data_IF_028866917075
#
_entry.id   IF_028866917075
#
_cell.length_a   1.000
_cell.length_b   1.000
_cell.length_c   1.000
_cell.angle_alpha   90.00
_cell.angle_beta   90.00
_cell.angle_gamma   90.00
#
_symmetry.space_group_name_H-M   'P 1'
#
loop_
_entity.id
_entity.type
_entity.pdbx_description
1 polymer ?
#
# COMPACT_ATOMS: atom_id res chain seq x y z
N UNK A 1 -26.19 57.13 -68.11
CA UNK A 1 -27.63 56.41 -66.86
C UNK A 1 -26.92 55.15 -66.41
N UNK A 2 -25.84 54.59 -67.32
CA UNK A 2 -25.42 53.40 -66.38
C UNK A 2 -24.44 53.39 -65.45
N UNK A 3 -23.49 54.47 -65.69
CA UNK A 3 -22.20 54.44 -64.72
C UNK A 3 -22.55 54.79 -63.31
N UNK A 4 -24.06 54.76 -62.98
CA UNK A 4 -24.45 55.26 -61.23
C UNK A 4 -24.73 54.29 -60.66
N UNK A 5 -25.27 52.95 -61.81
CA UNK A 5 -25.62 51.92 -61.23
C UNK A 5 -24.34 50.89 -61.05
N UNK A 6 -24.02 50.73 -61.69
CA UNK A 6 -21.97 50.10 -61.31
C UNK A 6 -21.60 49.96 -59.93
N UNK A 7 -21.31 51.31 -59.87
CA UNK A 7 -21.24 52.32 -58.62
C UNK A 7 -21.74 51.84 -57.18
N UNK A 8 -23.21 51.16 -57.29
CA UNK A 8 -24.29 50.93 -56.70
C UNK A 8 -23.84 49.45 -55.87
N UNK A 9 -23.84 48.85 -57.31
CA UNK A 9 -23.29 47.24 -57.09
C UNK A 9 -22.00 47.10 -56.05
N UNK A 10 -20.61 47.50 -56.99
CA UNK A 10 -19.94 47.82 -56.57
C UNK A 10 -19.40 47.98 -55.06
N UNK A 11 -20.26 48.80 -54.22
CA UNK A 11 -20.34 49.44 -52.54
C UNK A 11 -21.02 48.16 -51.91
N UNK A 12 -22.25 47.71 -53.15
CA UNK A 12 -22.73 46.08 -52.26
C UNK A 12 -21.98 45.14 -51.85
N UNK A 13 -21.20 44.81 -52.94
CA UNK A 13 -20.51 43.67 -53.04
C UNK A 13 -18.87 43.79 -52.04
N UNK A 14 -18.36 45.00 -52.00
CA UNK A 14 -17.94 45.17 -50.94
C UNK A 14 -18.42 45.43 -49.28
N UNK A 15 -19.44 45.70 -49.34
CA UNK A 15 -19.88 45.45 -47.70
C UNK A 15 -20.58 43.99 -47.78
N UNK A 16 -20.51 42.93 -48.63
CA UNK A 16 -20.58 41.84 -48.40
C UNK A 16 -19.82 41.13 -47.99
N UNK A 17 -18.31 41.51 -48.61
CA UNK A 17 -16.90 41.04 -47.78
C UNK A 17 -16.57 41.52 -46.67
N UNK A 18 -16.45 42.58 -46.21
CA UNK A 18 -16.72 42.69 -45.12
C UNK A 18 -17.28 42.18 -43.85
N UNK A 19 -18.20 41.55 -44.23
CA UNK A 19 -19.15 40.52 -43.02
C UNK A 19 -19.07 39.28 -42.85
N UNK A 20 -18.13 38.70 -44.16
CA UNK A 20 -16.90 37.96 -43.60
C UNK A 20 -16.00 37.60 -42.62
N UNK A 21 -15.44 38.65 -42.67
CA UNK A 21 -14.59 38.50 -41.53
C UNK A 21 -14.23 39.05 -40.23
N UNK A 22 -15.62 38.55 -39.94
CA UNK A 22 -15.51 37.70 -37.96
C UNK A 22 -15.10 36.53 -38.00
N UNK A 23 -14.30 35.97 -38.81
CA UNK A 23 -13.67 34.38 -37.51
C UNK A 23 -13.93 34.90 -36.49
N UNK A 24 -14.30 34.63 -35.05
CA UNK A 24 -14.38 34.72 -34.09
C UNK A 24 -13.20 33.73 -33.66
N UNK A 25 -11.92 34.31 -33.69
CA UNK A 25 -10.79 33.28 -33.04
C UNK A 25 -11.13 32.86 -31.57
N UNK A 26 -11.52 31.38 -31.43
CA UNK A 26 -11.46 30.93 -29.71
C UNK A 26 -10.35 31.76 -29.23
N UNK A 27 -10.73 31.99 -28.63
CA UNK A 27 -9.35 32.40 -27.56
C UNK A 27 -9.51 31.05 -26.53
N UNK A 28 -8.32 30.21 -27.54
CA UNK A 28 -7.80 28.98 -26.69
C UNK A 28 -7.01 29.84 -25.48
N UNK A 29 -7.71 30.02 -24.15
CA UNK A 29 -6.64 30.18 -23.09
C UNK A 29 -5.38 28.93 -23.01
N UNK A 30 -4.82 29.64 -22.70
CA UNK A 30 -3.63 28.47 -22.11
C UNK A 30 -3.21 28.58 -20.97
N UNK A 31 -3.41 27.42 -19.51
CA UNK A 31 -2.72 27.51 -18.95
C UNK A 31 -1.46 27.06 -18.30
N UNK A 32 -0.91 27.63 -17.68
CA UNK A 32 0.42 27.51 -17.22
C UNK A 32 0.60 26.26 -16.04
N UNK A 33 1.43 25.34 -16.44
CA UNK A 33 1.59 24.03 -15.30
C UNK A 33 2.98 23.70 -14.70
N UNK A 34 3.18 22.70 -14.31
CA UNK A 34 4.40 21.92 -14.27
C UNK A 34 3.98 20.41 -14.65
N UNK A 35 4.88 19.50 -15.02
CA UNK A 35 4.67 18.31 -15.57
C UNK A 35 5.32 17.63 -14.25
N UNK A 36 4.41 16.67 -13.49
CA UNK A 36 4.90 15.60 -12.28
C UNK A 36 4.23 14.27 -12.60
N UNK A 37 4.97 13.47 -11.84
CA UNK A 37 4.59 12.06 -11.71
C UNK A 37 4.07 11.36 -10.31
N UNK A 38 3.58 10.45 -10.20
CA UNK A 38 2.73 10.03 -8.97
C UNK A 38 4.36 9.23 -8.51
N UNK A 39 5.22 9.78 -7.34
CA UNK A 39 6.62 9.77 -6.95
C UNK A 39 5.85 8.13 -5.74
N UNK A 40 6.60 7.01 -5.94
CA UNK A 40 6.39 6.06 -4.98
C UNK A 40 7.87 5.73 -4.52
N UNK A 41 7.55 6.48 -3.10
CA UNK A 41 8.97 6.10 -2.19
C UNK A 41 8.94 4.38 -1.63
N UNK A 42 10.21 3.82 -1.97
CA UNK A 42 10.36 2.46 -1.07
C UNK A 42 10.88 2.79 0.26
N UNK A 43 11.01 2.04 1.48
CA UNK A 43 11.23 2.13 2.67
C UNK A 43 11.66 1.10 3.20
N UNK A 44 12.96 0.99 4.06
CA UNK A 44 13.24 -0.25 4.12
C UNK A 44 12.23 -0.69 5.82
N UNK A 45 11.87 -2.16 5.68
CA UNK A 45 11.03 -2.43 6.47
C UNK A 45 11.83 -3.03 7.43
N UNK A 46 12.82 -3.39 7.93
CA UNK A 46 13.74 -4.49 8.59
C UNK A 46 15.12 -3.45 8.80
N UNK A 47 15.35 -3.66 9.77
CA UNK A 47 16.88 -3.30 9.72
C UNK A 47 17.99 -3.97 9.55
N UNK A 48 18.87 -3.90 8.24
CA UNK A 48 20.48 -4.79 8.42
C UNK A 48 21.12 -4.20 7.65
N UNK A 49 22.56 -4.76 7.43
CA UNK A 49 23.52 -4.23 6.15
C UNK A 49 22.45 -4.28 4.80
N UNK A 50 22.88 -3.61 3.72
CA UNK A 50 22.44 -3.96 2.31
C UNK A 50 23.36 -4.77 1.78
N UNK A 51 23.09 -6.08 1.29
CA UNK A 51 23.89 -7.29 0.85
C UNK A 51 24.14 -6.71 -0.66
N UNK A 52 23.01 -6.68 -1.04
CA UNK A 52 23.12 -6.36 -2.35
C UNK A 52 21.59 -5.06 -3.15
N UNK A 53 22.50 -4.20 -4.13
CA UNK A 53 21.49 -3.44 -4.69
C UNK A 53 22.15 -3.53 -6.04
N UNK A 54 20.77 -3.48 -6.85
CA UNK A 54 21.42 -4.45 -8.09
C UNK A 54 20.59 -3.25 -9.20
N UNK A 55 20.43 -1.80 -9.03
CA UNK A 55 19.60 -1.18 -9.70
C UNK A 55 20.19 0.33 -9.25
N UNK A 56 20.42 1.02 -10.53
CA UNK A 56 20.77 2.83 -10.99
C UNK A 56 19.57 3.67 -10.75
N UNK A 57 19.84 4.76 -10.53
CA UNK A 57 18.88 5.83 -11.16
C UNK A 57 19.17 5.95 -12.21
N UNK A 58 17.70 6.14 -13.07
CA UNK A 58 17.24 5.93 -14.54
C UNK A 58 17.10 4.55 -15.16
N UNK A 59 17.05 3.72 -14.35
CA UNK A 59 17.18 2.08 -14.41
C UNK A 59 15.57 2.02 -14.73
N UNK A 60 14.83 1.20 -15.46
CA UNK A 60 13.82 0.94 -15.67
C UNK A 60 13.21 -0.67 -14.85
N UNK A 61 12.18 -0.38 -14.01
CA UNK A 61 12.10 -1.62 -13.29
C UNK A 61 10.33 -2.52 -13.55
N UNK A 62 10.24 -3.43 -13.41
CA UNK A 62 8.82 -4.08 -13.23
C UNK A 62 8.69 -4.54 -12.51
N UNK A 63 7.17 -4.46 -11.66
CA UNK A 63 6.40 -4.84 -10.82
C UNK A 63 7.32 -6.50 -10.51
N UNK A 64 7.43 -6.55 -9.33
CA UNK A 64 8.31 -7.76 -8.64
C UNK A 64 9.17 -8.11 -8.63
N UNK A 65 10.19 -7.26 -9.53
CA UNK A 65 11.75 -7.29 -10.00
C UNK A 65 12.12 -6.76 -8.45
N UNK A 66 13.40 -8.09 -7.93
CA UNK A 66 13.67 -7.95 -6.90
C UNK A 66 14.88 -6.97 -7.09
N UNK A 67 14.98 -5.94 -6.29
CA UNK A 67 15.42 -4.81 -6.11
C UNK A 67 16.82 -4.31 -5.16
N UNK A 68 17.11 -4.74 -3.92
CA UNK A 68 17.65 -4.81 -3.02
C UNK A 68 17.38 -6.04 -2.07
N UNK A 69 18.50 -6.40 -1.43
CA UNK A 69 18.59 -7.51 -0.44
C UNK A 69 19.27 -6.46 1.18
N UNK A 70 18.50 -6.97 1.76
CA UNK A 70 19.15 -6.64 3.25
C UNK A 70 19.54 -8.17 4.10
N UNK A 71 20.85 -7.73 4.59
CA UNK A 71 21.10 -9.38 5.58
C UNK A 71 20.26 -9.22 6.52
N UNK A 72 20.27 -10.85 6.26
CA UNK A 72 19.05 -11.52 7.41
C UNK A 72 20.03 -12.41 7.95
N UNK A 73 21.56 -12.72 8.23
CA UNK A 73 21.41 -13.56 9.13
C UNK A 73 21.34 -13.46 10.80
N UNK A 74 21.08 -12.19 11.38
CA UNK A 74 20.59 -12.10 12.85
C UNK A 74 19.08 -12.57 12.92
N UNK A 75 18.12 -12.47 11.97
CA UNK A 75 16.81 -12.86 11.66
C UNK A 75 16.83 -14.22 11.49
N UNK A 76 17.83 -14.74 10.97
CA UNK A 76 17.53 -16.40 10.57
C UNK A 76 18.11 -16.76 11.37
N UNK A 77 19.11 -16.41 12.31
CA UNK A 77 19.64 -17.33 13.73
C UNK A 77 18.29 -16.78 15.02
N UNK A 78 17.87 -15.67 14.69
CA UNK A 78 16.94 -16.19 16.10
C UNK A 78 15.58 -16.62 15.51
N UNK A 79 15.35 -17.20 13.84
CA UNK A 79 14.53 -17.88 13.82
C UNK A 79 14.83 -19.08 14.07
N UNK A 80 15.98 -19.96 14.09
CA UNK A 80 16.71 -21.32 14.85
C UNK A 80 16.17 -21.15 16.20
N UNK A 81 16.64 -20.45 16.96
CA UNK A 81 16.31 -20.21 18.01
C UNK A 81 14.93 -20.22 18.84
N UNK A 82 13.99 -19.75 18.01
CA UNK A 82 12.58 -20.16 18.30
C UNK A 82 12.18 -20.92 18.14
N UNK A 83 12.52 -21.53 16.80
CA UNK A 83 12.05 -22.98 16.11
C UNK A 83 12.69 -24.11 17.14
N UNK A 84 13.83 -23.85 17.89
CA UNK A 84 14.13 -24.79 18.90
C UNK A 84 13.19 -24.82 20.18
N UNK A 85 13.19 -23.62 20.49
CA UNK A 85 12.24 -23.31 21.70
C UNK A 85 10.75 -24.03 21.52
N UNK A 86 10.09 -24.19 20.11
CA UNK A 86 9.06 -24.79 20.36
C UNK A 86 9.12 -26.01 19.72
N UNK A 87 10.62 -26.73 19.36
CA UNK A 87 10.98 -28.00 19.71
C UNK A 87 10.49 -28.28 20.90
N UNK A 88 10.70 -28.12 21.78
CA UNK A 88 10.95 -28.35 23.38
C UNK A 88 9.82 -28.41 23.83
N UNK A 89 8.71 -27.14 23.79
CA UNK A 89 7.59 -26.93 24.20
C UNK A 89 6.66 -27.66 23.43
N UNK A 90 6.96 -28.41 22.02
CA UNK A 90 5.87 -29.74 21.71
C UNK A 90 6.52 -30.86 22.54
N UNK A 91 7.46 -31.36 22.67
CA UNK A 91 7.77 -32.40 23.54
C UNK A 91 7.43 -32.53 24.87
N UNK A 92 7.67 -31.26 25.21
CA UNK A 92 6.75 -30.81 26.70
C UNK A 92 4.86 -31.26 26.93
N UNK A 93 4.52 -30.65 25.66
CA UNK A 93 2.56 -31.29 25.21
C UNK A 93 2.74 -32.62 25.59
N UNK A 94 3.90 -33.49 24.68
CA UNK A 94 3.46 -34.76 24.24
C UNK A 94 3.92 -35.25 25.50
N UNK A 95 4.90 -35.21 26.60
CA UNK A 95 4.77 -36.04 27.99
C UNK A 95 4.12 -35.46 28.31
N UNK A 96 3.04 -34.22 28.75
CA UNK A 96 2.01 -33.92 29.56
C UNK A 96 0.51 -34.83 28.94
N UNK A 97 0.02 -35.01 27.84
CA UNK A 97 -0.40 -35.51 27.52
C UNK A 97 -0.72 -37.29 27.75
N UNK A 98 0.75 -37.37 28.10
CA UNK A 98 1.27 -39.07 28.17
C UNK A 98 0.86 -39.17 29.69
N UNK A 99 1.04 -38.37 30.37
CA UNK A 99 0.77 -38.37 31.79
C UNK A 99 -0.53 -38.02 32.23
N UNK A 100 -1.78 -37.14 31.39
CA UNK A 100 -3.04 -37.10 31.21
C UNK A 100 -3.88 -38.22 30.86
N UNK A 101 -3.54 -38.67 30.14
CA UNK A 101 -3.80 -40.35 29.26
C UNK A 101 -3.83 -41.85 30.71
N UNK A 102 -2.59 -41.69 31.25
CA UNK A 102 -2.30 -42.35 32.14
C UNK A 102 -3.05 -41.92 33.50
N UNK A 103 -3.06 -40.89 33.93
CA UNK A 103 -3.73 -40.54 34.99
C UNK A 103 -5.48 -40.46 34.82
N UNK A 104 -6.08 -40.56 33.46
CA UNK A 104 -7.62 -40.37 32.99
C UNK A 104 -7.78 -42.38 33.26
N UNK A 105 -7.03 -43.73 32.84
CA UNK A 105 -7.09 -44.69 32.87
C UNK A 105 -7.10 -45.14 34.49
N UNK A 106 -6.40 -44.38 35.29
CA UNK A 106 -6.42 -45.03 36.44
C UNK A 106 -7.47 -44.42 37.26
N UNK A 107 -8.04 -43.09 36.47
CA UNK A 107 -9.50 -42.93 37.29
C UNK A 107 -10.57 -43.62 36.75
N UNK A 108 -10.61 -44.25 35.57
CA UNK A 108 -11.55 -44.84 35.03
C UNK A 108 -11.67 -46.15 35.66
N UNK A 109 -10.55 -46.48 36.33
CA UNK A 109 -10.97 -47.85 36.84
C UNK A 109 -11.09 -47.81 38.67
N UNK A 110 -11.19 -46.79 38.79
CA UNK A 110 -11.15 -46.19 40.15
C UNK A 110 -12.48 -45.88 40.01
N UNK A 111 -13.24 -45.29 39.38
CA UNK A 111 -14.64 -44.91 39.44
C UNK A 111 -15.76 -46.72 38.97
N UNK A 112 -15.03 -46.93 38.27
CA UNK A 112 -15.58 -48.47 38.20
C UNK A 112 -15.56 -49.67 39.35
N UNK A 113 -14.53 -49.41 39.77
CA UNK A 113 -14.02 -49.76 41.42
C UNK A 113 -15.39 -49.33 42.55
N UNK A 114 -15.38 -48.13 42.49
CA UNK A 114 -15.93 -47.52 43.37
C UNK A 114 -17.39 -47.92 43.20
N UNK A 115 -18.13 -47.84 41.47
CA UNK A 115 -19.37 -48.54 41.15
C UNK A 115 -19.77 -49.68 41.44
N UNK A 116 -18.78 -50.69 41.41
CA UNK A 116 -19.06 -51.74 41.74
C UNK A 116 -19.26 -52.02 43.35
N UNK A 117 -18.37 -50.91 44.41
CA UNK A 117 -18.48 -51.06 46.02
C UNK A 117 -19.72 -50.88 46.29
N UNK A 118 -20.26 -49.69 45.53
CA UNK A 118 -21.40 -49.50 46.03
C UNK A 118 -22.96 -50.19 46.04
N UNK A 119 -22.56 -50.96 44.78
CA UNK A 119 -23.45 -52.17 44.28
C UNK A 119 -23.71 -53.14 45.38
N UNK A 120 -22.36 -53.46 45.92
CA UNK A 120 -21.88 -54.60 46.93
C UNK A 120 -22.10 -53.69 48.42
N UNK A 121 -22.39 -52.48 48.64
CA UNK A 121 -22.82 -52.12 50.13
C UNK A 121 -24.32 -52.32 49.93
N UNK A 122 -24.61 -51.57 48.82
CA UNK A 122 -26.50 -51.91 48.71
C UNK A 122 -26.98 -53.15 49.60
N UNK A 123 -26.21 -54.36 49.20
CA UNK A 123 -26.35 -55.78 49.07
C UNK A 123 -25.69 -56.39 50.42
N UNK A 124 -25.21 -55.57 51.25
CA UNK A 124 -24.69 -55.90 52.93
C UNK A 124 -23.23 -56.49 52.77
N UNK A 125 -22.72 -56.07 51.26
CA UNK A 125 -21.31 -57.11 51.39
C UNK A 125 -20.04 -56.30 50.96
N UNK A 126 -20.17 -55.25 51.25
CA UNK A 126 -18.89 -54.08 51.64
C UNK A 126 -18.91 -52.94 52.84
N UNK A 127 -18.42 -52.26 53.15
CA UNK A 127 -18.80 -51.13 54.35
C UNK A 127 -19.21 -49.70 53.83
N UNK A 128 -19.22 -48.79 54.29
CA UNK A 128 -19.82 -47.13 54.38
C UNK A 128 -17.89 -46.55 54.02
N UNK A 129 -16.91 -47.23 55.01
CA UNK A 129 -15.63 -46.97 55.17
C UNK A 129 -14.84 -47.25 53.60
N UNK A 130 -15.08 -47.97 53.32
CA UNK A 130 -14.74 -49.23 51.86
C UNK A 130 -15.18 -48.00 50.49
N UNK A 131 -16.55 -47.84 50.57
CA UNK A 131 -16.56 -46.99 49.77
C UNK A 131 -16.27 -45.17 49.96
N UNK A 132 -16.24 -44.86 51.51
CA UNK A 132 -15.68 -43.33 51.30
C UNK A 132 -14.39 -43.10 51.17
N UNK A 133 -13.56 -44.41 51.30
CA UNK A 133 -12.02 -44.41 50.40
C UNK A 133 -11.71 -44.44 49.13
N UNK A 134 -12.56 -45.29 48.72
CA UNK A 134 -12.47 -44.83 47.37
C UNK A 134 -13.38 -43.92 46.51
N UNK A 135 -13.99 -43.29 46.85
CA UNK A 135 -14.63 -42.03 46.68
C UNK A 135 -13.55 -40.89 47.01
N UNK A 136 -13.08 -40.59 47.89
CA UNK A 136 -11.91 -40.10 48.25
C UNK A 136 -10.37 -40.52 47.20
N UNK A 137 -10.49 -41.53 46.87
CA UNK A 137 -9.19 -41.89 45.66
C UNK A 137 -9.93 -41.08 44.84
N UNK A 138 -11.07 -41.39 43.97
CA UNK A 138 -11.58 -40.71 42.87
C UNK A 138 -11.16 -39.33 42.83
N UNK A 139 -11.80 -38.75 44.15
CA UNK A 139 -11.74 -36.89 44.00
C UNK A 139 -10.06 -36.52 43.85
N UNK A 140 -8.97 -37.39 44.51
CA UNK A 140 -8.10 -36.68 44.29
C UNK A 140 -7.50 -37.38 43.00
N UNK A 141 -7.60 -37.99 42.12
CA UNK A 141 -7.22 -38.18 40.92
C UNK A 141 -8.04 -37.43 39.85
N UNK A 142 -9.21 -36.77 39.83
CA UNK A 142 -9.84 -35.71 39.21
C UNK A 142 -9.03 -34.53 39.77
N UNK A 143 -8.86 -34.40 40.83
CA UNK A 143 -7.75 -33.19 41.11
C UNK A 143 -6.36 -32.95 40.29
N UNK A 144 -5.81 -34.12 40.43
CA UNK A 144 -4.36 -33.98 40.20
C UNK A 144 -4.32 -34.16 38.17
N UNK A 145 -5.86 -34.30 37.73
CA UNK A 145 -5.85 -34.44 36.34
C UNK A 145 -6.06 -33.20 35.86
N UNK A 146 -6.97 -32.31 36.77
CA UNK A 146 -7.46 -31.03 36.44
C UNK A 146 -6.08 -29.76 36.75
N UNK A 147 -5.05 -30.45 37.75
CA UNK A 147 -3.76 -29.81 37.82
C UNK A 147 -2.88 -29.92 36.57
N UNK A 148 -2.69 -31.42 35.74
CA UNK A 148 -2.10 -31.46 34.68
C UNK A 148 -3.07 -30.98 33.57
N UNK A 149 -4.30 -30.74 33.26
CA UNK A 149 -4.98 -30.15 32.11
C UNK A 149 -4.14 -28.57 32.07
N UNK A 150 -4.28 -27.97 33.42
CA UNK A 150 -4.16 -26.48 33.51
C UNK A 150 -2.68 -26.50 32.78
N UNK A 151 -1.59 -27.36 33.83
CA UNK A 151 -0.40 -27.13 32.78
C UNK A 151 -0.45 -27.46 31.53
N UNK A 152 -1.04 -28.20 30.68
CA UNK A 152 -1.27 -28.77 29.48
C UNK A 152 -1.65 -27.37 28.82
N UNK A 153 -2.71 -26.49 29.38
CA UNK A 153 -3.14 -25.10 29.19
C UNK A 153 -2.05 -24.22 28.83
N UNK A 154 -1.39 -24.06 29.99
CA UNK A 154 -0.34 -23.12 29.98
C UNK A 154 0.48 -23.10 29.18
N UNK A 155 1.26 -24.46 28.87
CA UNK A 155 2.48 -24.69 28.05
C UNK A 155 1.67 -24.69 26.36
N UNK A 156 0.26 -24.90 25.95
CA UNK A 156 0.02 -24.34 24.99
C UNK A 156 -0.46 -23.38 24.60
N UNK A 157 -0.32 -21.92 25.31
CA UNK A 157 -0.67 -20.95 25.63
C UNK A 157 0.90 -20.05 25.16
N UNK A 158 2.11 -20.72 25.93
CA UNK A 158 3.34 -20.22 25.42
C UNK A 158 3.67 -20.84 23.93
N UNK A 159 3.45 -22.16 23.56
CA UNK A 159 3.57 -22.36 22.27
C UNK A 159 2.70 -21.27 21.28
N UNK A 160 1.89 -21.12 21.53
CA UNK A 160 0.83 -19.91 20.52
C UNK A 160 1.69 -18.90 20.53
N UNK A 161 2.08 -18.26 21.81
CA UNK A 161 2.88 -17.02 22.01
C UNK A 161 4.40 -17.00 20.80
N UNK A 162 4.78 -18.05 21.02
CA UNK A 162 6.37 -18.28 20.64
C UNK A 162 5.74 -18.67 18.94
N UNK A 163 5.04 -18.98 18.28
CA UNK A 163 4.66 -19.62 17.00
C UNK A 163 4.03 -18.04 16.25
N UNK A 164 3.71 -17.06 16.74
CA UNK A 164 3.32 -15.88 16.66
C UNK A 164 4.88 -15.13 16.25
N UNK A 165 4.98 -15.38 17.48
CA UNK A 165 7.09 -14.63 16.86
C UNK A 165 7.60 -14.79 15.80
N UNK A 166 8.08 -16.37 15.85
CA UNK A 166 8.05 -17.25 15.01
C UNK A 166 7.59 -16.87 13.39
N UNK A 167 6.31 -16.44 13.20
CA UNK A 167 5.49 -15.48 12.23
C UNK A 167 6.11 -14.15 12.07
N UNK A 168 6.50 -13.36 13.02
CA UNK A 168 7.13 -12.15 13.06
C UNK A 168 8.17 -11.86 12.20
N UNK A 169 9.14 -12.89 12.94
CA UNK A 169 10.41 -13.24 12.37
C UNK A 169 10.66 -13.44 11.28
N UNK A 170 9.75 -14.65 10.34
CA UNK A 170 9.73 -14.90 9.22
C UNK A 170 9.35 -13.60 7.98
N UNK A 171 8.03 -12.44 8.74
CA UNK A 171 7.83 -11.40 8.20
C UNK A 171 8.91 -10.51 7.76
N UNK A 172 9.85 -10.64 9.14
CA UNK A 172 10.81 -9.61 8.99
C UNK A 172 12.13 -10.12 7.85
N UNK A 173 12.13 -11.14 7.57
CA UNK A 173 12.81 -12.31 7.16
C UNK A 173 12.47 -11.82 5.06
N UNK A 174 11.10 -11.84 5.17
CA UNK A 174 10.81 -12.01 3.66
C UNK A 174 10.83 -10.05 3.58
N UNK A 175 10.98 -9.17 4.17
CA UNK A 175 10.50 -7.92 4.31
C UNK A 175 12.05 -6.79 4.25
N UNK A 176 12.84 -7.85 4.23
CA UNK A 176 14.29 -7.81 3.76
C UNK A 176 14.80 -7.79 2.63
N UNK A 177 13.96 -8.92 1.79
CA UNK A 177 13.92 -8.70 0.41
C UNK A 177 12.92 -7.54 -0.51
N UNK A 178 13.22 -6.67 -0.97
CA UNK A 178 12.54 -5.60 -1.27
C UNK A 178 12.11 -5.36 -2.63
N UNK A 179 11.35 -5.65 -3.58
CA UNK A 179 10.96 -5.90 -4.90
C UNK A 179 10.16 -4.13 -4.87
N UNK A 180 10.23 -4.57 -6.45
CA UNK A 180 9.47 -3.41 -7.07
C UNK A 180 7.86 -3.76 -6.81
N UNK A 181 7.32 -2.52 -6.19
CA UNK A 181 5.56 -2.88 -6.17
C UNK A 181 4.42 -1.95 -7.45
N UNK A 182 5.41 -1.29 -8.37
CA UNK A 182 4.73 -1.10 -9.69
C UNK A 182 5.74 -0.95 -10.68
N UNK A 183 5.52 -0.87 -11.63
CA UNK A 183 6.71 -0.78 -13.11
C UNK A 183 6.82 0.87 -12.99
N UNK A 184 8.36 0.85 -13.15
CA UNK A 184 8.98 2.68 -13.54
C UNK A 184 10.17 2.57 -13.96
N UNK A 185 10.71 3.86 -13.80
CA UNK A 185 11.98 4.41 -13.58
C UNK A 185 12.16 4.71 -12.24
N UNK A 186 13.52 4.28 -11.70
CA UNK A 186 13.94 4.59 -10.53
C UNK A 186 14.70 5.77 -11.15
N UNK A 187 13.79 7.00 -9.74
CA UNK A 187 14.31 8.27 -9.85
C UNK A 187 15.41 8.21 -8.88
N UNK A 188 15.21 8.38 -7.49
CA UNK A 188 16.47 8.64 -6.67
C UNK A 188 16.61 7.18 -6.56
N UNK A 189 18.65 6.67 -5.47
CA UNK A 189 18.59 6.17 -4.61
C UNK A 189 19.44 6.52 -3.58
N UNK A 190 18.91 6.28 -2.63
CA UNK A 190 19.18 6.66 -0.88
C UNK A 190 20.46 6.38 -0.57
N UNK A 191 20.72 5.21 -0.44
CA UNK A 191 21.29 4.02 0.01
C UNK A 191 22.73 3.57 -0.73
N UNK A 192 23.77 2.65 -0.62
CA UNK A 192 24.59 2.01 -1.40
C UNK A 192 24.58 0.61 -0.86
N UNK A 193 24.87 -0.54 -1.22
CA UNK A 193 25.36 -1.64 -0.70
C UNK A 193 26.86 -1.62 0.39
N UNK A 194 26.74 -1.84 1.71
CA UNK A 194 27.54 -2.10 2.33
C UNK A 194 26.88 -0.97 3.30
N UNK A 195 25.71 -0.14 2.83
CA UNK A 195 25.07 0.46 4.14
C UNK A 195 24.52 -0.02 4.79
N UNK A 196 24.28 0.50 6.27
CA UNK A 196 23.10 0.01 7.11
C UNK A 196 22.08 0.64 7.25
N UNK A 197 21.03 0.45 7.00
CA UNK A 197 19.44 1.16 6.88
C UNK A 197 18.64 0.22 8.46
N UNK A 198 17.69 1.51 8.55
CA UNK A 198 16.37 0.72 9.50
C UNK A 198 14.89 1.18 9.31
N UNK A 199 13.94 0.53 9.76
CA UNK A 199 12.71 0.57 9.03
C UNK A 199 12.42 2.14 9.10
N UNK A 200 12.12 2.43 8.40
CA UNK A 200 11.47 3.49 7.97
C UNK A 200 12.35 4.60 6.76
N UNK A 201 13.63 4.43 6.66
CA UNK A 201 14.59 4.90 5.84
C UNK A 201 14.18 4.32 4.63
N UNK A 202 14.31 5.95 3.70
CA UNK A 202 14.15 5.57 2.29
C UNK A 202 15.40 5.48 1.52
N UNK A 203 15.05 4.24 0.72
CA UNK A 203 15.58 3.49 -0.05
C UNK A 203 15.72 3.83 -1.61
N UNK A 204 14.99 3.97 -2.02
CA UNK A 204 14.62 4.24 -3.81
C UNK A 204 13.09 5.00 -3.96
N UNK A 205 13.22 5.83 -4.89
CA UNK A 205 11.72 6.87 -5.45
C UNK A 205 11.89 6.06 -6.87
N UNK A 206 10.91 5.51 -6.85
CA UNK A 206 9.82 4.80 -8.29
C UNK A 206 8.90 5.51 -8.98
N UNK A 207 9.21 5.70 -10.18
CA UNK A 207 7.83 6.79 -10.58
C UNK A 207 7.48 6.27 -12.27
N UNK A 208 6.07 6.00 -12.71
CA UNK A 208 4.98 5.80 -13.73
C UNK A 208 5.96 6.34 -14.56
N UNK A 209 6.83 6.86 -15.21
CA UNK A 209 7.22 8.32 -16.80
C UNK A 209 5.98 7.75 -17.98
N UNK A 210 5.67 6.90 -17.91
CA UNK A 210 4.65 6.81 -19.02
C UNK A 210 3.68 7.49 -19.38
N UNK A 211 2.64 7.90 -17.65
CA UNK A 211 1.87 8.84 -17.36
C UNK A 211 2.18 10.11 -16.44
N UNK A 212 2.16 10.94 -17.07
CA UNK A 212 2.82 12.34 -16.12
C UNK A 212 1.39 12.96 -16.27
N UNK A 213 1.41 13.89 -15.41
CA UNK A 213 0.44 14.24 -14.75
C UNK A 213 0.79 16.31 -14.46
N UNK A 214 0.27 17.12 -14.95
CA UNK A 214 0.25 18.50 -14.75
C UNK A 214 -1.15 19.14 -14.14
N UNK A 215 -0.78 19.90 -13.20
CA UNK A 215 -1.45 20.83 -12.50
C UNK A 215 -1.55 22.14 -12.89
N UNK A 216 -3.04 22.77 -13.45
CA UNK A 216 -3.21 23.83 -14.04
C UNK A 216 -4.39 24.99 -13.32
N UNK A 217 -4.39 26.13 -13.18
CA UNK A 217 -5.65 26.81 -12.27
C UNK A 217 -6.32 27.60 -13.22
N UNK A 218 -7.68 27.30 -13.25
CA UNK A 218 -8.53 27.87 -14.02
C UNK A 218 -9.22 28.76 -13.16
N UNK A 219 -10.11 29.85 -13.90
CA UNK A 219 -10.69 30.76 -13.04
C UNK A 219 -12.56 30.29 -12.84
N UNK A 220 -13.34 30.65 -11.60
CA UNK A 220 -14.57 30.00 -12.14
C UNK A 220 -15.41 30.20 -13.07
N UNK A 221 -15.25 30.95 -13.81
CA UNK A 221 -15.88 31.00 -15.25
C UNK A 221 -15.35 30.02 -16.43
N UNK A 222 -14.23 29.42 -15.91
CA UNK A 222 -13.72 28.45 -17.08
C UNK A 222 -14.02 27.22 -16.45
N UNK A 223 -13.90 26.94 -15.24
CA UNK A 223 -13.79 25.57 -14.47
C UNK A 223 -15.65 24.73 -14.65
N UNK A 224 -16.16 26.08 -14.68
CA UNK A 224 -17.51 25.35 -14.80
C UNK A 224 -18.01 24.80 -16.08
N UNK A 225 -17.24 25.34 -17.40
CA UNK A 225 -17.37 25.21 -18.36
C UNK A 225 -16.78 23.32 -19.12
N UNK A 226 -15.78 22.81 -18.33
CA UNK A 226 -14.68 21.90 -17.98
C UNK A 226 -15.57 20.53 -17.40
N UNK A 227 -15.33 19.50 -17.73
CA UNK A 227 -15.70 18.05 -17.64
C UNK A 227 -14.38 16.94 -17.48
N UNK A 228 -14.60 16.36 -16.68
CA UNK A 228 -14.00 15.07 -16.09
C UNK A 228 -13.88 14.38 -17.40
N UNK A 229 -12.72 13.67 -17.72
CA UNK A 229 -13.23 13.18 -19.05
C UNK A 229 -12.62 13.94 -20.52
N UNK A 230 -12.47 14.99 -20.63
CA UNK A 230 -12.44 16.63 -21.62
C UNK A 230 -11.07 16.02 -21.98
N UNK A 231 -10.93 16.44 -22.97
CA UNK A 231 -9.19 16.27 -23.77
C UNK A 231 -8.94 17.47 -23.77
N UNK A 232 -7.44 17.48 -23.60
CA UNK A 232 -6.69 18.58 -23.49
C UNK A 232 -5.99 18.77 -24.34
N UNK A 233 -4.92 20.03 -24.58
CA UNK A 233 -3.51 19.83 -25.17
C UNK A 233 -2.71 20.25 -24.12
N UNK A 234 -1.60 19.63 -24.53
CA UNK A 234 -0.51 19.86 -23.55
C UNK A 234 1.11 20.06 -24.61
N UNK A 235 1.09 21.44 -24.42
CA UNK A 235 2.17 22.31 -25.05
C UNK A 235 3.56 22.20 -24.34
N UNK A 236 5.12 21.38 -24.48
CA UNK A 236 6.27 22.01 -23.43
C UNK A 236 7.28 22.58 -24.31
N UNK A 237 8.02 23.46 -23.88
CA UNK A 237 9.01 24.17 -24.45
C UNK A 237 9.70 23.07 -25.09
N UNK A 238 9.99 23.56 -26.49
CA UNK A 238 11.26 22.98 -27.20
C UNK A 238 10.55 21.59 -28.05
N UNK A 239 9.37 21.49 -28.03
CA UNK A 239 8.49 20.30 -28.45
C UNK A 239 7.26 20.34 -29.41
N UNK A 240 7.68 20.93 -30.96
CA UNK A 240 6.65 21.53 -31.85
C UNK A 240 5.40 20.91 -31.50
N UNK A 241 5.27 19.54 -30.88
CA UNK A 241 3.80 18.79 -31.42
C UNK A 241 3.22 18.71 -29.97
N UNK A 242 2.15 19.09 -29.91
CA UNK A 242 1.29 19.37 -28.54
C UNK A 242 0.98 17.50 -28.14
N UNK A 243 1.23 17.11 -26.55
CA UNK A 243 0.72 15.91 -26.29
C UNK A 243 -0.66 15.95 -26.15
N UNK A 244 -1.42 14.62 -26.32
CA UNK A 244 -2.66 14.37 -25.42
C UNK A 244 -2.87 14.70 -24.38
N UNK A 245 -3.90 15.26 -23.71
CA UNK A 245 -3.90 14.86 -22.29
C UNK A 245 -5.61 14.85 -21.86
N UNK A 246 -5.58 14.19 -20.60
CA UNK A 246 -7.01 14.15 -20.36
C UNK A 246 -7.62 14.78 -19.42
N UNK A 247 -8.46 15.31 -18.89
CA UNK A 247 -8.68 16.22 -17.47
C UNK A 247 -9.14 14.74 -16.49
N UNK A 248 -8.02 14.26 -15.28
CA UNK A 248 -8.66 13.32 -14.61
C UNK A 248 -9.13 13.97 -13.38
N UNK A 249 -9.09 15.06 -13.12
CA UNK A 249 -9.62 15.75 -11.47
C UNK A 249 -9.83 17.06 -11.68
N UNK A 250 -10.88 17.95 -11.20
CA UNK A 250 -11.29 19.00 -10.86
C UNK A 250 -11.55 19.34 -9.51
N UNK A 251 -10.53 20.51 -8.63
CA UNK A 251 -10.63 20.96 -7.37
C UNK A 251 -12.45 21.37 -7.20
N UNK A 252 -12.83 21.19 -5.80
CA UNK A 252 -14.01 21.54 -5.37
C UNK A 252 -13.91 22.63 -4.64
N UNK A 253 -12.85 22.86 -4.40
CA UNK A 253 -12.31 24.29 -3.47
C UNK A 253 -11.37 25.41 -4.04
N UNK A 254 -11.57 26.26 -3.80
CA UNK A 254 -10.64 27.53 -4.42
C UNK A 254 -9.88 27.42 -3.95
N UNK A 255 -8.72 28.08 -4.38
CA UNK A 255 -7.28 27.98 -4.07
C UNK A 255 -6.62 29.56 -4.16
N UNK A 256 -6.17 30.30 -3.48
CA UNK A 256 -5.23 31.53 -4.00
C UNK A 256 -4.17 31.22 -4.48
N UNK A 257 -4.86 32.43 -5.96
CA UNK A 257 -3.48 32.10 -7.59
C UNK A 257 -2.09 32.05 -6.59
N UNK A 258 -0.94 30.79 -6.81
CA UNK A 258 -0.01 30.52 -6.49
C UNK A 258 0.90 31.96 -6.68
N UNK A 259 1.86 32.01 -5.73
CA UNK A 259 3.00 33.00 -5.77
C UNK A 259 3.95 33.28 -7.09
N UNK A 260 3.90 32.26 -8.04
CA UNK A 260 4.54 32.37 -8.98
C UNK A 260 4.59 32.86 -10.27
N UNK A 261 3.11 33.58 -10.12
CA UNK A 261 2.22 34.64 -11.38
C UNK A 261 2.48 36.11 -11.00
N UNK A 262 3.29 36.09 -11.84
CA UNK A 262 4.29 37.36 -11.52
C UNK A 262 3.34 39.10 -11.89
N UNK A 263 2.38 39.01 -11.80
CA UNK A 263 1.32 40.16 -12.61
C UNK A 263 0.13 40.72 -11.37
N UNK A 264 0.19 41.99 -11.23
CA UNK A 264 -0.11 42.82 -9.88
C UNK A 264 -1.99 42.28 -9.97
N UNK A 265 -2.42 42.12 -10.74
CA UNK A 265 -3.62 41.83 -11.29
C UNK A 265 -4.67 40.13 -10.80
N UNK A 266 -3.27 39.36 -11.04
CA UNK A 266 -3.59 37.97 -10.76
C UNK A 266 -3.50 37.86 -9.25
N UNK A 267 -3.19 38.58 -8.20
CA UNK A 267 -2.76 37.80 -7.10
C UNK A 267 -3.78 38.02 -6.58
N UNK A 268 -5.18 38.07 -6.08
CA UNK A 268 -6.63 37.72 -5.75
C UNK A 268 -7.57 37.24 -6.11
N UNK A 269 -6.94 36.68 -7.46
CA UNK A 269 -8.36 36.10 -8.01
C UNK A 269 -8.14 34.70 -7.73
N UNK A 270 -9.57 34.11 -7.17
CA UNK A 270 -9.63 32.92 -6.11
C UNK A 270 -9.62 31.67 -8.04
N UNK A 271 -8.86 30.94 -7.74
CA UNK A 271 -8.65 30.08 -8.76
C UNK A 271 -9.17 28.28 -8.63
N UNK A 272 -9.19 27.50 -9.08
CA UNK A 272 -9.35 25.88 -9.24
C UNK A 272 -8.26 25.34 -9.81
N UNK A 273 -7.91 24.08 -8.94
CA UNK A 273 -6.74 23.50 -9.12
C UNK A 273 -7.38 22.33 -10.16
N UNK A 274 -7.05 22.13 -11.28
CA UNK A 274 -7.54 21.13 -12.48
C UNK A 274 -5.90 20.08 -12.70
N UNK A 275 -6.54 18.97 -12.74
CA UNK A 275 -5.26 17.58 -13.24
C UNK A 275 -5.78 17.59 -14.46
N UNK A 276 -4.51 17.57 -15.14
CA UNK A 276 -4.57 16.66 -17.01
C UNK A 276 -3.28 15.62 -16.82
N UNK A 277 -3.86 14.68 -17.41
CA UNK A 277 -2.57 13.18 -17.23
C UNK A 277 -2.63 13.09 -18.76
N UNK A 278 -1.23 12.88 -19.20
CA UNK A 278 -0.42 13.05 -20.45
C UNK A 278 -0.17 11.83 -20.54
N UNK A 279 -0.38 11.23 -21.89
CA UNK A 279 0.34 9.77 -22.03
C UNK A 279 1.92 10.60 -22.54
N UNK A 280 2.97 9.73 -22.12
CA UNK A 280 4.32 10.12 -22.03
C UNK A 280 5.13 8.91 -22.56
N UNK A 281 4.46 7.48 -23.64
CA UNK A 281 4.93 6.95 -24.33
C UNK A 281 6.23 7.34 -24.92
N UNK A 282 6.78 8.31 -25.46
CA UNK A 282 7.54 9.06 -25.76
C UNK A 282 8.81 9.03 -25.04
N UNK A 283 8.83 9.21 -23.72
CA UNK A 283 9.48 9.39 -23.14
C UNK A 283 10.36 11.14 -23.10
N UNK A 284 9.75 12.10 -23.61
CA UNK A 284 9.60 13.75 -23.91
C UNK A 284 9.37 14.26 -22.82
N UNK A 285 8.32 13.65 -21.83
CA UNK A 285 8.14 15.07 -20.61
C UNK A 285 9.24 14.87 -19.58
N UNK A 286 9.54 15.67 -18.63
CA UNK A 286 10.38 15.50 -17.16
C UNK A 286 9.39 15.80 -16.09
N UNK A 287 9.66 15.21 -14.89
CA UNK A 287 9.60 15.92 -13.74
C UNK A 287 9.40 17.42 -13.96
N UNK A 288 9.09 18.34 -13.29
CA UNK A 288 9.47 19.85 -13.38
C UNK A 288 9.54 20.60 -14.08
N UNK A 289 9.01 19.80 -15.59
CA UNK A 289 9.31 20.39 -16.76
C UNK A 289 8.07 21.68 -17.42
N UNK A 290 7.71 22.57 -17.11
CA UNK A 290 7.01 24.09 -17.65
C UNK A 290 6.37 23.25 -19.09
N UNK A 291 4.80 24.07 -18.62
CA UNK A 291 3.85 22.98 -20.18
C UNK A 291 2.52 24.25 -19.73
N UNK A 292 2.37 24.69 -21.00
CA UNK A 292 1.20 25.06 -21.68
C UNK A 292 0.18 24.20 -21.15
N UNK A 293 -1.38 24.06 -21.18
CA UNK A 293 -2.31 23.93 -20.89
C UNK A 293 -3.55 23.78 -21.92
N UNK A 294 -4.14 23.75 -22.80
CA UNK A 294 -4.88 24.14 -23.49
C UNK A 294 -5.99 23.30 -23.66
N UNK A 295 -7.23 23.78 -22.91
CA UNK A 295 -8.54 22.96 -22.30
C UNK A 295 -9.62 22.96 -24.02
N UNK A 296 -9.98 21.72 -24.36
CA UNK A 296 -10.94 21.80 -25.52
C UNK A 296 -12.07 21.71 -25.92
#
# INVERSE_FOLDING_TARGET
MEIRAMKKYYLLLIGVLILWSCSGGENNYRYDGRMDADILQLSAQTAGIIDSLTIGEGDEVKKGQPLIVINTDKLQTQLQRQQAQLEELDVNIISLRSQIKQLQAELDFSKETLKKTEIMLQNGAATEHQRDELQTKVNVLKAQRETLNSNYRLISSKRNQLNAAVRATKISINDANISAPIEGTVLNKFHYQGEFVAPGMPLLEIANLNKMKTRVYLPLEEVNKIKIGQQAKIYADGIDEPFAGTITWVASQSEFTPKTILTKETRTTLVYAVKVEADNSRGLLKIGMPVEVEIE
#
